data_IF_112841570992
#
_entry.id   IF_112841570992
#
_cell.length_a   1.000
_cell.length_b   1.000
_cell.length_c   1.000
_cell.angle_alpha   90.00
_cell.angle_beta   90.00
_cell.angle_gamma   90.00
#
_symmetry.space_group_name_H-M   'P 1'
#
loop_
_entity.id
_entity.type
_entity.pdbx_description
1 polymer ?
2 non-polymer ?
3 water ?
#
# COMPACT_ATOMS: atom_id res chain seq x y z
N UNK A 14 -8.24 -30.77 -4.64
CA UNK A 14 -8.36 -29.28 -4.58
C UNK A 14 -9.80 -28.76 -4.69
N UNK A 15 -10.39 -28.40 -3.54
CA UNK A 15 -11.57 -27.54 -3.58
C UNK A 15 -11.33 -26.23 -4.34
N UNK A 16 -11.77 -26.17 -5.60
CA UNK A 16 -11.68 -24.93 -6.35
C UNK A 16 -13.05 -24.57 -6.93
N UNK A 17 -13.33 -23.29 -6.99
CA UNK A 17 -14.48 -22.81 -7.76
C UNK A 17 -13.92 -21.90 -8.85
N UNK A 18 -14.75 -21.64 -9.84
CA UNK A 18 -14.41 -20.78 -10.94
C UNK A 18 -15.05 -19.45 -10.61
N UNK A 19 -14.24 -18.39 -10.59
CA UNK A 19 -14.74 -17.06 -10.31
C UNK A 19 -14.25 -16.00 -11.35
N UNK A 20 -15.17 -15.12 -11.75
CA UNK A 20 -14.79 -13.83 -12.36
C UNK A 20 -14.25 -12.85 -11.29
N UNK A 21 -12.98 -12.45 -11.46
CA UNK A 21 -12.19 -11.61 -10.55
C UNK A 21 -11.85 -10.22 -11.18
N UNK A 22 -11.77 -9.22 -10.31
CA UNK A 22 -11.51 -7.81 -10.62
C UNK A 22 -10.80 -7.23 -9.42
N UNK A 23 -9.95 -6.24 -9.64
CA UNK A 23 -9.38 -5.45 -8.54
C UNK A 23 -10.34 -4.38 -8.07
N UNK A 24 -9.89 -3.59 -7.11
CA UNK A 24 -10.77 -2.61 -6.53
C UNK A 24 -11.24 -1.58 -7.56
N UNK A 25 -10.45 -1.36 -8.61
CA UNK A 25 -10.85 -0.43 -9.71
C UNK A 25 -11.96 -0.99 -10.57
N UNK A 26 -12.29 -2.27 -10.38
CA UNK A 26 -13.44 -2.87 -11.07
C UNK A 26 -13.25 -2.75 -12.58
N UNK A 27 -11.99 -2.87 -13.04
CA UNK A 27 -11.69 -2.90 -14.49
C UNK A 27 -11.09 -4.26 -14.83
N UNK A 28 -11.01 -4.52 -16.13
CA UNK A 28 -10.33 -5.71 -16.71
C UNK A 28 -10.61 -6.98 -15.91
N UNK A 29 -11.90 -7.38 -15.75
CA UNK A 29 -12.10 -8.64 -15.04
C UNK A 29 -11.53 -9.83 -15.88
N UNK A 30 -11.00 -10.89 -15.24
CA UNK A 30 -10.75 -12.18 -15.93
C UNK A 30 -11.49 -13.27 -15.17
N UNK A 31 -11.59 -14.47 -15.76
CA UNK A 31 -11.98 -15.65 -14.97
C UNK A 31 -10.82 -16.63 -14.62
N UNK A 32 -10.86 -17.17 -13.42
CA UNK A 32 -9.81 -18.08 -13.00
C UNK A 32 -10.37 -19.14 -12.06
N UNK A 33 -9.55 -20.11 -11.75
CA UNK A 33 -9.85 -21.06 -10.73
C UNK A 33 -9.34 -20.52 -9.39
N UNK A 34 -10.23 -20.44 -8.42
CA UNK A 34 -9.77 -20.10 -7.09
C UNK A 34 -9.92 -21.23 -6.09
N UNK A 35 -8.77 -21.50 -5.50
CA UNK A 35 -8.60 -22.37 -4.39
C UNK A 35 -8.67 -21.55 -3.09
N UNK A 36 -9.67 -21.85 -2.22
CA UNK A 36 -9.59 -21.47 -0.81
C UNK A 36 -9.58 -22.60 0.17
N UNK A 37 -8.57 -22.52 1.04
CA UNK A 37 -8.33 -23.49 2.08
C UNK A 37 -7.69 -22.78 3.26
N UNK A 38 -8.02 -23.25 4.47
CA UNK A 38 -7.28 -22.79 5.68
C UNK A 38 -6.10 -23.67 5.97
N UNK A 39 -5.80 -24.58 5.05
CA UNK A 39 -4.69 -25.51 5.22
C UNK A 39 -3.51 -25.18 4.33
N UNK A 40 -2.39 -24.70 4.91
CA UNK A 40 -1.19 -24.33 4.15
C UNK A 40 -0.76 -25.46 3.19
N UNK A 41 -1.03 -26.67 3.65
CA UNK A 41 -0.61 -27.90 2.96
C UNK A 41 -1.24 -28.02 1.63
N UNK A 42 -2.55 -27.79 1.59
CA UNK A 42 -3.29 -27.81 0.37
C UNK A 42 -2.75 -26.76 -0.62
N UNK A 43 -2.18 -25.66 -0.12
CA UNK A 43 -1.59 -24.64 -1.02
C UNK A 43 -0.22 -25.09 -1.56
N UNK A 44 0.67 -25.60 -0.69
CA UNK A 44 1.93 -26.23 -1.19
C UNK A 44 1.67 -27.29 -2.28
N UNK A 45 0.64 -28.09 -2.11
CA UNK A 45 0.30 -29.04 -3.13
C UNK A 45 -0.25 -28.40 -4.42
N UNK A 46 -1.01 -27.31 -4.28
CA UNK A 46 -1.48 -26.55 -5.43
C UNK A 46 -0.32 -26.07 -6.31
N UNK A 47 0.75 -25.63 -5.64
CA UNK A 47 1.94 -25.12 -6.31
C UNK A 47 2.72 -26.18 -7.09
N UNK A 48 2.99 -27.32 -6.48
CA UNK A 48 3.69 -28.40 -7.20
C UNK A 48 2.92 -28.98 -8.43
N UNK A 49 1.59 -29.10 -8.35
CA UNK A 49 0.79 -29.51 -9.53
C UNK A 49 0.74 -28.45 -10.62
N UNK A 50 1.22 -27.24 -10.32
CA UNK A 50 1.35 -26.18 -11.32
C UNK A 50 2.79 -26.13 -11.85
N UNK A 51 3.75 -26.46 -10.98
CA UNK A 51 5.16 -26.55 -11.36
C UNK A 51 5.42 -27.84 -12.17
N UNK A 52 4.35 -28.46 -12.67
CA UNK A 52 4.36 -29.71 -13.44
C UNK A 52 3.44 -29.51 -14.62
N UNK A 53 2.22 -29.02 -14.35
CA UNK A 53 1.27 -28.62 -15.39
C UNK A 53 1.90 -27.55 -16.24
N UNK A 54 2.39 -26.48 -15.59
CA UNK A 54 2.92 -25.34 -16.29
C UNK A 54 1.92 -24.70 -17.25
N UNK A 55 0.66 -24.60 -16.84
CA UNK A 55 -0.26 -23.75 -17.58
C UNK A 55 -0.01 -22.27 -17.31
N UNK A 56 -1.08 -21.52 -17.05
CA UNK A 56 -0.98 -20.07 -16.94
C UNK A 56 -0.38 -19.53 -15.61
N UNK A 57 -0.13 -20.44 -14.65
CA UNK A 57 0.56 -20.15 -13.41
C UNK A 57 -0.35 -19.88 -12.20
N UNK A 58 0.26 -19.43 -11.11
CA UNK A 58 -0.51 -19.23 -9.88
C UNK A 58 -0.27 -17.84 -9.39
N UNK A 59 -1.26 -17.25 -8.74
CA UNK A 59 -1.01 -15.99 -7.96
C UNK A 59 -1.81 -15.98 -6.66
N UNK A 60 -1.18 -15.47 -5.59
CA UNK A 60 -1.95 -15.23 -4.34
C UNK A 60 -2.88 -14.01 -4.47
N UNK A 61 -4.04 -14.10 -3.85
CA UNK A 61 -4.87 -12.94 -3.75
C UNK A 61 -5.25 -12.76 -2.25
N UNK A 62 -5.18 -11.51 -1.76
CA UNK A 62 -5.59 -11.23 -0.37
C UNK A 62 -7.04 -10.82 -0.43
N UNK A 63 -7.34 -9.62 0.05
CA UNK A 63 -8.72 -9.12 0.02
C UNK A 63 -9.06 -8.31 -1.23
N UNK A 64 -8.13 -8.27 -2.18
CA UNK A 64 -8.48 -7.69 -3.47
C UNK A 64 -8.68 -6.15 -3.43
N UNK A 65 -8.00 -5.48 -2.50
CA UNK A 65 -8.12 -4.06 -2.39
C UNK A 65 -7.19 -3.31 -3.36
N UNK A 66 -6.27 -4.03 -4.01
CA UNK A 66 -5.44 -3.38 -5.01
C UNK A 66 -6.37 -3.00 -6.12
N UNK A 67 -6.08 -1.88 -6.76
CA UNK A 67 -7.01 -1.31 -7.73
C UNK A 67 -6.99 -2.06 -9.08
N UNK A 68 -5.82 -2.57 -9.45
CA UNK A 68 -5.60 -3.01 -10.80
C UNK A 68 -5.70 -4.51 -10.81
N UNK A 69 -4.70 -5.14 -11.39
CA UNK A 69 -4.84 -6.54 -11.86
C UNK A 69 -3.71 -7.45 -11.33
N UNK A 70 -3.08 -7.08 -10.23
CA UNK A 70 -1.92 -7.81 -9.69
C UNK A 70 -2.26 -9.07 -8.94
N UNK A 71 -3.52 -9.20 -8.55
CA UNK A 71 -3.98 -10.32 -7.72
C UNK A 71 -4.96 -11.17 -8.51
N UNK A 72 -4.82 -11.17 -9.84
CA UNK A 72 -5.60 -12.06 -10.66
C UNK A 72 -4.72 -12.65 -11.73
N UNK A 73 -5.20 -13.76 -12.33
CA UNK A 73 -4.47 -14.58 -13.28
C UNK A 73 -5.50 -15.26 -14.19
N UNK A 74 -5.86 -14.59 -15.29
CA UNK A 74 -6.90 -15.07 -16.19
C UNK A 74 -6.57 -16.46 -16.69
N UNK A 75 -7.56 -17.35 -16.57
CA UNK A 75 -7.36 -18.71 -17.00
C UNK A 75 -6.25 -19.45 -16.27
N UNK A 76 -5.82 -18.93 -15.10
CA UNK A 76 -4.84 -19.60 -14.20
C UNK A 76 -5.45 -20.05 -12.85
N UNK A 77 -4.57 -20.28 -11.85
CA UNK A 77 -4.95 -20.55 -10.48
C UNK A 77 -4.76 -19.34 -9.53
N UNK A 78 -5.81 -18.93 -8.84
CA UNK A 78 -5.69 -17.90 -7.82
C UNK A 78 -5.94 -18.48 -6.38
N UNK A 79 -5.00 -18.28 -5.48
CA UNK A 79 -5.16 -18.68 -4.11
C UNK A 79 -5.80 -17.57 -3.22
N UNK A 80 -6.99 -17.87 -2.70
CA UNK A 80 -7.76 -17.00 -1.81
C UNK A 80 -7.15 -17.05 -0.43
N UNK A 81 -6.10 -16.26 -0.21
CA UNK A 81 -5.38 -16.26 1.04
C UNK A 81 -6.18 -15.83 2.31
N UNK A 82 -7.22 -14.96 2.19
CA UNK A 82 -8.01 -14.64 3.42
C UNK A 82 -8.51 -15.86 4.26
N UNK A 83 -8.71 -17.01 3.61
CA UNK A 83 -9.16 -18.26 4.29
C UNK A 83 -8.10 -18.78 5.24
N UNK A 84 -6.90 -18.34 5.02
CA UNK A 84 -5.77 -18.75 5.78
C UNK A 84 -5.40 -17.63 6.72
N UNK A 85 -6.22 -17.42 7.75
CA UNK A 85 -6.17 -16.20 8.53
C UNK A 85 -6.05 -16.44 10.00
N UNK A 86 -5.10 -17.23 10.40
CA UNK A 86 -5.01 -17.50 11.80
C UNK A 86 -3.86 -16.70 12.39
N UNK A 87 -4.07 -16.13 13.57
CA UNK A 87 -3.01 -15.52 14.32
C UNK A 87 -2.34 -16.58 15.20
N UNK A 88 -1.02 -16.67 15.15
CA UNK A 88 -0.34 -17.74 15.85
C UNK A 88 0.06 -17.32 17.20
N UNK A 89 0.45 -16.06 17.33
CA UNK A 89 0.89 -15.54 18.62
C UNK A 89 1.16 -14.03 18.60
N UNK A 90 1.08 -13.42 19.78
CA UNK A 90 1.17 -11.96 20.00
C UNK A 90 1.95 -11.80 21.29
N UNK A 91 3.10 -11.16 21.22
CA UNK A 91 3.92 -10.99 22.39
C UNK A 91 4.27 -9.51 22.74
N UNK A 92 3.59 -8.92 23.72
CA UNK A 92 3.92 -7.54 24.24
C UNK A 92 5.41 -7.36 24.54
N UNK A 93 6.00 -8.42 25.11
CA UNK A 93 7.43 -8.50 25.41
C UNK A 93 8.28 -8.11 24.24
N UNK A 94 8.38 -9.01 23.24
CA UNK A 94 9.21 -8.81 22.03
C UNK A 94 8.54 -7.89 21.01
N UNK A 95 7.26 -7.58 21.21
CA UNK A 95 6.44 -6.81 20.21
C UNK A 95 6.11 -7.61 18.94
N UNK A 96 6.44 -8.88 18.93
CA UNK A 96 6.32 -9.67 17.72
C UNK A 96 5.00 -10.35 17.68
N UNK A 97 4.49 -10.45 16.45
CA UNK A 97 3.22 -11.04 16.19
C UNK A 97 3.48 -12.02 15.04
N UNK A 98 2.95 -13.24 15.15
CA UNK A 98 3.21 -14.33 14.17
C UNK A 98 1.87 -14.66 13.56
N UNK A 99 1.75 -14.45 12.24
CA UNK A 99 0.43 -14.44 11.59
C UNK A 99 0.40 -15.16 10.26
N UNK A 100 -0.68 -15.91 10.00
CA UNK A 100 -0.93 -16.34 8.63
C UNK A 100 -0.95 -15.10 7.69
N UNK A 101 -0.65 -15.31 6.41
CA UNK A 101 -0.55 -14.17 5.48
C UNK A 101 -1.92 -13.56 5.16
N UNK A 102 -2.98 -14.34 5.37
CA UNK A 102 -4.35 -13.92 5.06
C UNK A 102 -5.01 -13.18 6.25
N UNK A 103 -4.30 -12.97 7.36
CA UNK A 103 -4.94 -12.18 8.41
C UNK A 103 -5.04 -10.70 7.95
N UNK A 104 -6.23 -10.10 8.10
CA UNK A 104 -6.50 -8.66 7.93
C UNK A 104 -5.70 -7.85 8.93
N UNK A 105 -5.22 -6.69 8.53
CA UNK A 105 -4.79 -5.69 9.49
C UNK A 105 -5.95 -5.30 10.43
N UNK A 106 -7.19 -5.29 9.97
CA UNK A 106 -8.32 -5.07 10.84
C UNK A 106 -8.40 -6.11 11.97
N UNK A 107 -8.42 -7.38 11.57
CA UNK A 107 -8.34 -8.53 12.52
C UNK A 107 -7.09 -8.44 13.40
N UNK A 108 -5.94 -8.16 12.80
CA UNK A 108 -4.74 -8.05 13.60
C UNK A 108 -4.81 -6.88 14.61
N UNK A 109 -5.31 -5.73 14.16
CA UNK A 109 -5.27 -4.57 15.05
C UNK A 109 -6.12 -4.85 16.33
N UNK A 110 -7.30 -5.43 16.11
CA UNK A 110 -8.22 -5.89 17.14
C UNK A 110 -7.62 -6.92 18.09
N UNK A 111 -6.95 -7.91 17.54
CA UNK A 111 -6.26 -8.83 18.39
C UNK A 111 -5.10 -8.22 19.11
N UNK A 112 -4.44 -7.20 18.54
CA UNK A 112 -3.20 -6.76 19.17
C UNK A 112 -3.42 -5.59 20.17
N UNK A 113 -4.50 -4.86 20.01
CA UNK A 113 -4.73 -3.64 20.79
C UNK A 113 -4.73 -3.93 22.32
N UNK A 114 -5.46 -5.02 22.77
CA UNK A 114 -5.39 -5.30 24.22
C UNK A 114 -3.99 -5.50 24.71
N UNK A 115 -3.08 -5.93 23.86
CA UNK A 115 -1.72 -6.15 24.30
C UNK A 115 -0.87 -4.92 24.24
N UNK A 116 -1.44 -3.71 24.02
CA UNK A 116 -0.58 -2.46 23.94
C UNK A 116 0.32 -2.45 22.67
N UNK A 117 -0.26 -2.95 21.57
CA UNK A 117 0.50 -3.14 20.32
C UNK A 117 -0.27 -2.54 19.16
N UNK A 118 0.47 -1.93 18.26
CA UNK A 118 -0.13 -1.14 17.21
C UNK A 118 0.43 -1.57 15.90
N UNK A 119 -0.47 -1.80 14.93
CA UNK A 119 -0.02 -2.23 13.57
C UNK A 119 0.89 -1.10 13.05
N UNK A 120 2.10 -1.44 12.64
CA UNK A 120 3.11 -0.44 12.50
C UNK A 120 2.95 0.48 11.27
N UNK A 121 2.23 0.02 10.25
CA UNK A 121 1.97 0.82 9.07
C UNK A 121 0.55 0.48 8.70
N UNK A 122 -0.32 1.48 8.73
CA UNK A 122 -1.71 1.30 8.32
C UNK A 122 -2.06 2.16 7.10
N UNK A 123 -2.58 1.52 6.07
CA UNK A 123 -3.14 2.18 4.91
C UNK A 123 -4.52 2.77 5.28
N UNK A 124 -5.18 3.38 4.31
CA UNK A 124 -6.51 4.00 4.51
C UNK A 124 -7.66 3.03 4.65
N UNK A 125 -7.46 1.74 4.34
CA UNK A 125 -8.49 0.79 4.71
C UNK A 125 -7.78 -0.29 5.51
N UNK A 126 -8.44 -0.87 6.51
CA UNK A 126 -7.81 -2.02 7.18
C UNK A 126 -8.17 -3.42 6.59
N UNK A 127 -9.04 -3.45 5.59
CA UNK A 127 -9.36 -4.70 4.89
C UNK A 127 -8.25 -5.05 3.87
N UNK A 128 -7.06 -5.27 4.39
CA UNK A 128 -5.97 -5.69 3.56
C UNK A 128 -5.31 -6.81 4.34
N UNK A 129 -4.84 -7.85 3.64
CA UNK A 129 -4.14 -8.97 4.32
C UNK A 129 -2.75 -8.60 4.60
N UNK A 130 -2.15 -9.26 5.58
CA UNK A 130 -0.70 -9.17 5.84
C UNK A 130 0.12 -9.47 4.57
N UNK A 131 -0.31 -10.46 3.82
CA UNK A 131 0.36 -10.80 2.57
C UNK A 131 0.31 -9.68 1.51
N UNK A 132 -0.88 -9.11 1.29
CA UNK A 132 -0.98 -7.96 0.35
C UNK A 132 -0.27 -6.69 0.81
N UNK A 133 -0.21 -6.52 2.13
CA UNK A 133 0.54 -5.40 2.72
C UNK A 133 1.99 -5.53 2.37
N UNK A 134 2.46 -6.77 2.45
CA UNK A 134 3.85 -7.03 2.08
C UNK A 134 3.98 -7.03 0.55
N UNK A 135 3.05 -7.68 -0.15
CA UNK A 135 3.10 -7.75 -1.62
C UNK A 135 3.17 -6.35 -2.28
N UNK A 136 2.42 -5.37 -1.79
CA UNK A 136 2.54 -4.03 -2.35
C UNK A 136 3.47 -3.10 -1.55
N UNK A 137 4.12 -3.60 -0.51
CA UNK A 137 4.93 -2.77 0.40
C UNK A 137 4.23 -1.44 0.83
N UNK A 138 3.10 -1.61 1.51
CA UNK A 138 2.15 -0.52 1.63
C UNK A 138 2.70 0.57 2.53
N UNK A 139 2.17 1.78 2.44
CA UNK A 139 2.65 2.87 3.29
C UNK A 139 1.44 3.47 3.92
N UNK A 140 1.67 4.33 4.91
CA UNK A 140 0.53 4.93 5.58
C UNK A 140 0.84 6.37 5.81
N UNK A 141 0.00 7.00 6.61
CA UNK A 141 0.23 8.40 6.99
C UNK A 141 1.51 8.61 7.74
N UNK A 142 2.05 7.55 8.30
CA UNK A 142 3.29 7.72 9.02
C UNK A 142 4.53 7.36 8.22
N UNK A 143 4.48 7.49 6.88
CA UNK A 143 5.62 7.07 6.11
C UNK A 143 6.89 7.78 6.45
N UNK A 144 6.86 9.09 6.62
CA UNK A 144 8.12 9.82 6.97
C UNK A 144 8.65 9.44 8.33
N UNK A 145 7.88 8.75 9.18
CA UNK A 145 8.50 8.39 10.47
C UNK A 145 8.82 6.87 10.59
N UNK A 146 8.05 6.07 9.86
CA UNK A 146 8.07 4.61 10.03
C UNK A 146 8.41 3.80 8.74
N UNK A 147 8.49 4.48 7.60
CA UNK A 147 8.72 3.85 6.31
C UNK A 147 7.52 3.03 5.97
N UNK A 148 7.69 2.03 5.10
CA UNK A 148 6.58 1.24 4.62
C UNK A 148 6.48 -0.14 5.38
N UNK A 149 5.51 -0.96 4.99
CA UNK A 149 5.18 -2.14 5.80
C UNK A 149 6.35 -3.10 5.87
N UNK A 150 7.05 -3.24 4.74
CA UNK A 150 8.23 -4.10 4.63
C UNK A 150 9.30 -3.84 5.69
N UNK A 151 9.43 -2.57 6.10
CA UNK A 151 10.41 -2.21 7.12
C UNK A 151 10.11 -2.87 8.46
N UNK A 152 8.87 -3.33 8.64
CA UNK A 152 8.50 -3.88 9.92
C UNK A 152 8.43 -5.38 9.92
N UNK A 153 8.78 -6.02 8.79
CA UNK A 153 8.66 -7.48 8.69
C UNK A 153 9.93 -8.13 9.23
N UNK A 154 9.77 -9.08 10.15
CA UNK A 154 10.90 -9.76 10.77
C UNK A 154 11.24 -10.97 9.96
N UNK A 155 10.20 -11.71 9.60
CA UNK A 155 10.37 -12.82 8.71
C UNK A 155 9.09 -13.15 8.03
N UNK A 156 9.27 -13.91 6.96
CA UNK A 156 8.17 -14.47 6.23
C UNK A 156 8.53 -15.88 5.78
N UNK A 157 7.51 -16.71 5.62
CA UNK A 157 7.67 -18.02 5.04
C UNK A 157 7.15 -17.92 3.64
N UNK A 158 8.03 -18.01 2.65
CA UNK A 158 7.61 -17.88 1.25
C UNK A 158 7.59 -19.23 0.54
N UNK A 159 6.42 -19.66 0.09
CA UNK A 159 6.30 -20.87 -0.71
C UNK A 159 6.80 -20.57 -2.12
N UNK A 160 7.93 -21.15 -2.48
CA UNK A 160 8.50 -20.95 -3.82
C UNK A 160 8.08 -22.02 -4.85
N UNK A 161 8.35 -21.78 -6.14
CA UNK A 161 7.85 -22.63 -7.25
C UNK A 161 8.33 -24.10 -7.23
N UNK A 162 9.56 -24.33 -6.74
CA UNK A 162 10.03 -25.71 -6.45
C UNK A 162 9.29 -26.31 -5.22
N UNK A 163 8.14 -25.73 -4.85
CA UNK A 163 7.28 -26.26 -3.78
C UNK A 163 7.86 -26.18 -2.38
N UNK A 164 9.05 -25.61 -2.25
CA UNK A 164 9.73 -25.40 -0.97
C UNK A 164 9.16 -24.19 -0.16
N UNK A 165 9.00 -24.31 1.17
CA UNK A 165 8.72 -23.12 2.05
C UNK A 165 10.00 -22.57 2.67
N UNK A 166 10.45 -21.39 2.20
CA UNK A 166 11.69 -20.74 2.65
C UNK A 166 11.43 -19.74 3.78
N UNK A 167 12.27 -19.78 4.80
CA UNK A 167 12.22 -18.84 5.89
C UNK A 167 13.05 -17.68 5.46
N UNK A 168 12.47 -16.50 5.22
CA UNK A 168 13.25 -15.31 4.80
C UNK A 168 13.28 -14.23 5.86
N UNK A 169 14.42 -13.53 5.96
CA UNK A 169 14.64 -12.42 6.90
C UNK A 169 15.32 -11.24 6.18
N UNK A 170 15.14 -9.98 6.69
CA UNK A 170 15.66 -8.76 6.03
C UNK A 170 17.18 -8.74 5.90
N UNK A 171 17.87 -9.24 6.92
CA UNK A 171 19.32 -9.45 6.88
C UNK A 171 19.51 -10.90 7.26
N UNK A 172 20.12 -11.64 6.39
CA UNK A 172 20.12 -13.07 6.56
C UNK A 172 20.45 -13.57 5.19
N UNK A 173 20.48 -14.91 5.03
CA UNK A 173 20.90 -15.57 3.79
C UNK A 173 20.21 -15.04 2.51
N UNK A 174 18.99 -15.42 2.21
CA UNK A 174 18.39 -14.96 0.96
C UNK A 174 17.69 -13.61 1.14
N UNK A 175 18.46 -12.66 1.68
CA UNK A 175 17.94 -11.35 2.00
C UNK A 175 17.38 -10.67 0.75
N UNK A 176 18.07 -10.87 -0.38
CA UNK A 176 17.68 -10.30 -1.65
C UNK A 176 16.31 -10.78 -2.07
N UNK A 177 16.06 -12.06 -1.81
CA UNK A 177 14.75 -12.64 -2.08
C UNK A 177 13.70 -11.99 -1.16
N UNK A 178 14.04 -11.84 0.12
CA UNK A 178 13.19 -11.13 1.08
C UNK A 178 12.76 -9.78 0.48
N UNK A 179 13.74 -8.97 0.08
CA UNK A 179 13.46 -7.66 -0.50
C UNK A 179 12.81 -7.61 -1.87
N UNK A 180 12.92 -8.68 -2.66
CA UNK A 180 12.18 -8.73 -3.90
C UNK A 180 10.75 -9.18 -3.64
N UNK A 181 10.51 -9.84 -2.50
CA UNK A 181 9.15 -10.20 -2.14
C UNK A 181 8.38 -8.96 -1.63
N UNK A 182 9.07 -8.17 -0.83
CA UNK A 182 8.51 -6.90 -0.37
C UNK A 182 8.27 -6.06 -1.60
N UNK A 183 7.00 -5.75 -1.85
CA UNK A 183 6.67 -5.03 -3.05
C UNK A 183 6.74 -5.83 -4.35
N UNK A 184 6.95 -7.13 -4.22
CA UNK A 184 6.94 -8.00 -5.38
C UNK A 184 5.62 -8.40 -5.98
N UNK A 185 4.50 -7.88 -5.46
CA UNK A 185 3.19 -8.18 -6.06
C UNK A 185 2.99 -9.71 -6.32
N UNK A 186 3.48 -10.50 -5.37
CA UNK A 186 3.21 -11.91 -5.31
C UNK A 186 4.04 -12.74 -6.32
N UNK A 187 5.03 -12.13 -7.01
CA UNK A 187 5.62 -12.73 -8.23
C UNK A 187 6.84 -13.54 -7.84
N UNK A 188 7.05 -13.62 -6.54
CA UNK A 188 8.18 -14.29 -5.95
C UNK A 188 7.71 -15.65 -5.34
N UNK A 189 6.40 -15.80 -5.14
CA UNK A 189 5.78 -16.98 -4.56
C UNK A 189 4.69 -16.58 -3.58
N UNK A 190 4.09 -17.57 -2.93
CA UNK A 190 3.05 -17.29 -1.91
C UNK A 190 3.60 -17.14 -0.49
N UNK A 191 3.40 -15.95 0.10
CA UNK A 191 3.76 -15.74 1.53
C UNK A 191 2.70 -16.48 2.31
N UNK A 192 3.11 -17.39 3.20
CA UNK A 192 2.10 -18.20 3.95
C UNK A 192 1.95 -17.72 5.38
N UNK A 193 2.99 -17.11 5.90
CA UNK A 193 2.99 -16.76 7.29
C UNK A 193 4.07 -15.68 7.52
N UNK A 194 3.91 -14.81 8.52
CA UNK A 194 4.96 -13.82 8.77
C UNK A 194 5.03 -13.42 10.21
N UNK A 195 6.21 -12.96 10.61
CA UNK A 195 6.38 -12.30 11.89
C UNK A 195 6.58 -10.79 11.66
N UNK A 196 5.64 -10.01 12.18
CA UNK A 196 5.70 -8.54 12.12
C UNK A 196 6.15 -7.98 13.48
N UNK A 197 7.07 -7.03 13.46
CA UNK A 197 7.40 -6.31 14.67
C UNK A 197 6.40 -5.12 14.87
N UNK A 198 5.54 -5.22 15.89
CA UNK A 198 4.52 -4.18 16.11
C UNK A 198 5.09 -2.93 16.74
N UNK A 199 4.26 -1.90 16.83
CA UNK A 199 4.66 -0.66 17.51
C UNK A 199 3.97 -0.58 18.89
N UNK A 200 4.74 -0.35 19.95
CA UNK A 200 4.12 -0.25 21.30
C UNK A 200 3.32 1.06 21.43
N UNK A 201 2.20 0.99 22.07
CA UNK A 201 1.39 2.17 22.28
C UNK A 201 0.78 1.99 23.67
N UNK A 202 0.60 3.09 24.40
CA UNK A 202 -0.19 3.10 25.65
C UNK A 202 -1.64 3.33 25.33
N UNK A 203 -1.93 3.68 24.09
CA UNK A 203 -3.30 4.04 23.76
C UNK A 203 -3.70 3.69 22.30
N UNK A 204 -5.01 3.68 22.02
CA UNK A 204 -5.57 3.55 20.66
C UNK A 204 -6.00 4.88 20.05
N UNK A 205 -5.50 5.98 20.59
CA UNK A 205 -5.92 7.32 20.14
C UNK A 205 -4.77 8.12 19.60
N UNK A 206 -5.12 9.08 18.76
CA UNK A 206 -4.18 10.05 18.29
C UNK A 206 -4.46 11.38 18.97
N UNK A 207 -3.41 12.16 19.12
CA UNK A 207 -3.53 13.56 19.42
C UNK A 207 -3.05 14.30 18.20
N UNK A 208 -3.96 15.12 17.65
CA UNK A 208 -3.81 15.63 16.31
C UNK A 208 -3.89 17.16 16.24
N UNK A 209 -3.14 17.76 15.32
CA UNK A 209 -3.29 19.16 14.91
C UNK A 209 -3.83 19.25 13.51
N UNK A 210 -4.71 20.20 13.29
CA UNK A 210 -5.32 20.38 11.98
C UNK A 210 -4.95 21.78 11.53
N UNK A 211 -4.67 21.93 10.23
CA UNK A 211 -4.40 23.24 9.60
C UNK A 211 -4.93 23.34 8.20
N UNK A 212 -5.18 24.57 7.78
CA UNK A 212 -5.64 24.78 6.44
C UNK A 212 -4.72 25.79 5.74
N UNK A 213 -4.35 25.52 4.48
CA UNK A 213 -3.49 26.46 3.72
C UNK A 213 -4.35 27.12 2.67
N UNK A 214 -3.85 28.16 2.03
CA UNK A 214 -4.69 28.88 1.11
C UNK A 214 -4.22 28.61 -0.31
N UNK A 215 -3.13 27.87 -0.52
CA UNK A 215 -2.68 27.64 -1.90
C UNK A 215 -1.72 26.49 -1.94
N UNK A 216 -1.37 26.07 -3.18
CA UNK A 216 -0.36 25.05 -3.43
C UNK A 216 0.97 25.44 -2.81
N UNK A 217 1.34 26.71 -2.92
CA UNK A 217 2.68 27.11 -2.51
C UNK A 217 2.76 27.09 -1.00
N UNK A 218 1.71 27.55 -0.38
CA UNK A 218 1.63 27.46 1.09
C UNK A 218 1.63 26.00 1.49
N UNK A 219 0.85 25.14 0.78
CA UNK A 219 0.80 23.71 1.16
C UNK A 219 2.21 23.15 1.20
N UNK A 220 3.00 23.52 0.20
CA UNK A 220 4.40 23.03 0.09
C UNK A 220 5.30 23.59 1.16
N UNK A 221 5.32 24.93 1.29
CA UNK A 221 6.03 25.58 2.44
C UNK A 221 5.62 24.97 3.78
N UNK A 222 4.33 24.76 3.96
CA UNK A 222 3.88 24.14 5.19
C UNK A 222 4.62 22.86 5.49
N UNK A 223 4.92 22.04 4.45
CA UNK A 223 5.59 20.75 4.68
C UNK A 223 7.08 20.82 4.75
N UNK A 224 7.64 21.97 4.42
CA UNK A 224 9.06 22.09 4.08
C UNK A 224 9.82 22.83 5.17
N UNK A 225 9.12 23.30 6.20
CA UNK A 225 9.81 23.92 7.37
C UNK A 225 10.37 23.03 8.48
N UNK A 226 10.32 21.70 8.39
CA UNK A 226 10.91 20.91 9.47
C UNK A 226 9.85 20.38 10.42
N UNK A 227 8.71 21.04 10.41
CA UNK A 227 7.47 20.61 11.07
C UNK A 227 7.15 19.15 11.11
N UNK A 228 7.43 18.46 10.01
CA UNK A 228 6.98 17.08 9.90
C UNK A 228 7.66 16.20 10.99
N UNK A 229 8.80 16.67 11.48
CA UNK A 229 9.54 15.94 12.48
C UNK A 229 8.80 15.90 13.82
N UNK A 230 7.81 16.79 14.02
CA UNK A 230 7.05 16.85 15.26
C UNK A 230 5.83 15.92 15.32
N UNK A 231 5.60 15.15 14.28
CA UNK A 231 4.45 14.27 14.20
C UNK A 231 4.89 12.98 13.54
N UNK A 232 4.41 11.83 14.02
CA UNK A 232 4.74 10.58 13.40
C UNK A 232 3.76 10.37 12.23
N UNK A 233 2.60 11.02 12.25
CA UNK A 233 1.64 10.83 11.18
C UNK A 233 1.30 12.19 10.54
N UNK A 234 1.20 12.20 9.22
CA UNK A 234 0.80 13.42 8.53
C UNK A 234 0.21 13.15 7.16
N UNK A 235 -0.93 13.76 6.85
CA UNK A 235 -1.32 13.88 5.43
C UNK A 235 -2.28 15.01 5.22
N UNK A 236 -2.64 15.20 3.96
CA UNK A 236 -3.40 16.32 3.56
C UNK A 236 -4.36 15.97 2.47
N UNK A 237 -5.46 16.68 2.47
CA UNK A 237 -6.39 16.65 1.36
C UNK A 237 -6.35 17.99 0.69
N UNK A 238 -6.07 18.06 -0.62
CA UNK A 238 -5.95 19.41 -1.26
C UNK A 238 -7.03 19.67 -2.27
N UNK A 239 -7.17 20.92 -2.66
CA UNK A 239 -8.16 21.29 -3.65
C UNK A 239 -7.45 21.15 -5.01
N UNK A 240 -7.90 20.24 -5.88
CA UNK A 240 -7.30 20.09 -7.20
C UNK A 240 -8.20 20.61 -8.31
N UNK A 241 -9.29 21.27 -7.92
CA UNK A 241 -10.27 21.75 -8.88
C UNK A 241 -10.28 23.29 -9.10
N UNK A 242 -10.15 24.09 -8.04
CA UNK A 242 -10.08 25.56 -8.20
C UNK A 242 -8.86 26.01 -8.98
N UNK A 243 -8.96 27.19 -9.58
CA UNK A 243 -7.88 27.85 -10.35
C UNK A 243 -6.87 28.40 -9.37
N UNK A 244 -5.58 28.52 -9.76
CA UNK A 244 -4.74 29.33 -8.88
C UNK A 244 -5.44 30.67 -8.70
N UNK A 245 -5.27 31.30 -7.52
CA UNK A 245 -4.31 30.99 -6.43
C UNK A 245 -4.83 29.97 -5.43
N UNK A 246 -6.06 29.52 -5.64
CA UNK A 246 -6.67 28.59 -4.69
C UNK A 246 -6.27 27.11 -4.90
N UNK A 247 -6.00 26.73 -6.15
CA UNK A 247 -5.45 25.40 -6.44
C UNK A 247 -4.43 25.02 -5.42
N UNK A 248 -4.60 23.85 -4.81
CA UNK A 248 -3.56 23.25 -3.98
C UNK A 248 -3.69 23.66 -2.52
N UNK A 249 -4.63 24.55 -2.22
CA UNK A 249 -5.00 24.79 -0.82
C UNK A 249 -5.41 23.42 -0.18
N UNK A 250 -5.07 23.21 1.08
CA UNK A 250 -5.22 21.87 1.68
C UNK A 250 -5.73 21.91 3.14
N UNK A 251 -6.34 20.81 3.57
CA UNK A 251 -6.63 20.57 4.99
C UNK A 251 -5.68 19.52 5.38
N UNK A 252 -4.80 19.87 6.31
CA UNK A 252 -3.74 19.05 6.77
C UNK A 252 -4.07 18.46 8.13
N UNK A 253 -3.76 17.19 8.29
CA UNK A 253 -4.04 16.56 9.54
C UNK A 253 -2.82 15.80 9.94
N UNK A 254 -2.28 16.09 11.12
CA UNK A 254 -1.01 15.56 11.58
C UNK A 254 -1.11 15.25 13.05
N UNK A 255 -0.43 14.21 13.52
CA UNK A 255 -0.67 13.74 14.89
C UNK A 255 0.32 12.65 15.22
N UNK A 256 0.20 12.13 16.43
CA UNK A 256 0.96 11.00 16.95
C UNK A 256 0.05 10.29 17.91
N UNK A 257 0.40 9.05 18.16
CA UNK A 257 -0.38 8.19 19.02
C UNK A 257 -0.36 8.87 20.41
N UNK A 258 -1.49 8.94 21.10
CA UNK A 258 -1.55 9.63 22.41
C UNK A 258 -0.94 8.73 23.48
N UNK A 259 -0.32 9.33 24.50
CA UNK A 259 0.17 8.55 25.65
C UNK A 259 -1.00 8.56 26.56
N UNK A 260 -1.05 7.62 27.48
CA UNK A 260 -2.17 7.56 28.43
C UNK A 260 -2.42 8.88 29.19
N UNK A 261 -1.38 9.52 29.71
CA UNK A 261 -1.59 10.83 30.40
C UNK A 261 -2.09 12.00 29.55
N UNK A 262 -2.13 11.85 28.22
CA UNK A 262 -2.74 12.87 27.37
C UNK A 262 -4.22 12.59 27.06
N UNK A 263 -4.82 11.50 27.53
CA UNK A 263 -6.26 11.37 27.25
C UNK A 263 -7.15 12.06 28.31
N UNK A 264 -8.36 12.48 27.93
CA UNK A 264 -9.36 12.76 28.97
C UNK A 264 -9.58 11.54 29.87
N UNK A 265 -10.10 11.76 31.08
CA UNK A 265 -10.32 10.65 32.03
C UNK A 265 -11.27 9.55 31.56
N UNK A 266 -12.34 9.91 30.83
CA UNK A 266 -13.32 8.92 30.32
C UNK A 266 -12.69 7.88 29.38
N UNK A 267 -11.81 8.37 28.48
CA UNK A 267 -11.05 7.51 27.59
C UNK A 267 -9.88 6.88 28.32
N UNK A 268 -9.47 7.50 29.42
CA UNK A 268 -8.39 6.93 30.22
C UNK A 268 -8.90 5.67 30.91
N UNK A 269 -10.23 5.54 31.00
CA UNK A 269 -10.92 4.32 31.45
C UNK A 269 -10.54 3.14 30.59
N UNK A 270 -10.84 3.22 29.28
CA UNK A 270 -10.35 2.20 28.37
C UNK A 270 -9.49 2.73 27.23
N UNK A 271 -8.19 2.77 27.44
CA UNK A 271 -7.37 3.55 26.56
C UNK A 271 -6.99 2.81 25.25
N UNK A 272 -7.18 1.49 25.23
CA UNK A 272 -6.77 0.58 24.18
C UNK A 272 -8.00 0.12 23.41
N UNK A 273 -9.10 0.82 23.62
CA UNK A 273 -10.38 0.49 23.00
C UNK A 273 -10.45 0.53 21.48
N UNK A 274 -11.21 -0.42 20.94
CA UNK A 274 -11.66 -0.51 19.54
C UNK A 274 -10.55 -0.98 18.58
N UNK A 304 -19.84 27.56 17.91
CA UNK A 304 -18.73 27.53 16.95
C UNK A 304 -18.78 26.43 15.86
N UNK A 305 -18.12 26.71 14.73
CA UNK A 305 -18.08 25.79 13.59
C UNK A 305 -16.82 24.89 13.66
N UNK A 306 -17.02 23.63 13.31
CA UNK A 306 -15.90 22.71 13.15
C UNK A 306 -15.10 23.16 11.93
N UNK A 307 -13.82 23.44 12.18
CA UNK A 307 -12.88 23.93 11.15
C UNK A 307 -11.80 22.89 10.92
N UNK A 308 -11.04 23.07 9.84
CA UNK A 308 -9.84 22.31 9.62
C UNK A 308 -8.71 22.76 10.51
N UNK A 309 -8.93 23.80 11.36
CA UNK A 309 -7.83 24.27 12.27
C UNK A 309 -8.07 23.90 13.73
N UNK A 310 -7.15 23.17 14.35
CA UNK A 310 -7.38 22.78 15.75
C UNK A 310 -6.10 22.21 16.31
N UNK A 311 -6.02 22.05 17.62
CA UNK A 311 -4.79 21.59 18.24
C UNK A 311 -5.01 20.57 19.31
N UNK A 312 -4.07 19.63 19.46
CA UNK A 312 -4.11 18.73 20.59
C UNK A 312 -5.50 18.08 20.69
N UNK A 313 -6.09 17.77 19.54
CA UNK A 313 -7.36 17.13 19.52
C UNK A 313 -7.19 15.56 19.62
N UNK A 314 -7.82 14.95 20.63
CA UNK A 314 -7.82 13.48 20.78
C UNK A 314 -8.72 12.81 19.72
N UNK A 315 -8.18 11.87 18.94
CA UNK A 315 -9.00 11.24 17.88
C UNK A 315 -8.75 9.77 17.80
N UNK A 316 -9.75 9.02 17.36
CA UNK A 316 -9.53 7.57 17.14
C UNK A 316 -9.10 7.35 15.69
N UNK A 317 -8.81 6.10 15.34
CA UNK A 317 -8.19 5.83 14.04
C UNK A 317 -9.03 6.34 12.88
N UNK A 318 -10.34 6.19 12.96
CA UNK A 318 -11.12 6.54 11.77
C UNK A 318 -11.44 8.02 11.61
N UNK A 319 -11.62 8.71 12.73
CA UNK A 319 -11.56 10.18 12.71
C UNK A 319 -10.25 10.67 12.12
N UNK A 320 -9.13 10.15 12.63
CA UNK A 320 -7.80 10.61 12.23
C UNK A 320 -7.38 10.27 10.79
N UNK A 321 -7.92 9.15 10.27
CA UNK A 321 -7.58 8.72 8.91
C UNK A 321 -8.42 9.29 7.73
N UNK A 322 -9.50 10.03 7.99
CA UNK A 322 -10.21 10.74 6.89
C UNK A 322 -9.30 11.70 6.12
N UNK A 323 -9.42 11.79 4.76
CA UNK A 323 -10.33 11.16 3.77
C UNK A 323 -9.80 9.84 3.15
N UNK A 324 -8.80 9.23 3.79
CA UNK A 324 -8.03 8.12 3.19
C UNK A 324 -8.83 6.81 2.97
N UNK A 325 -9.94 6.67 3.69
CA UNK A 325 -10.77 5.46 3.72
C UNK A 325 -11.74 5.35 2.57
N UNK A 326 -12.03 6.47 1.90
CA UNK A 326 -13.23 6.53 1.06
C UNK A 326 -12.95 6.49 -0.43
N UNK A 327 -11.70 6.20 -0.82
CA UNK A 327 -11.29 6.20 -2.25
C UNK A 327 -12.08 5.33 -3.28
N UNK A 328 -12.41 4.09 -2.95
CA UNK A 328 -13.01 3.21 -3.95
C UNK A 328 -14.53 3.16 -4.05
N UNK A 329 -15.22 4.00 -3.26
CA UNK A 329 -16.70 4.07 -3.24
C UNK A 329 -17.19 4.95 -4.42
N UNK A 337 -16.27 0.76 -12.28
CA UNK A 337 -15.31 1.73 -12.86
C UNK A 337 -15.98 3.05 -13.22
N UNK A 338 -16.37 3.84 -12.24
CA UNK A 338 -16.74 5.23 -12.50
C UNK A 338 -15.54 6.18 -12.34
N UNK A 339 -14.49 5.70 -11.64
CA UNK A 339 -13.33 6.52 -11.24
C UNK A 339 -12.04 5.81 -11.50
N UNK A 340 -11.02 6.56 -11.91
CA UNK A 340 -9.72 6.01 -12.12
C UNK A 340 -8.80 6.61 -11.09
N UNK A 341 -8.18 5.79 -10.24
CA UNK A 341 -7.23 6.36 -9.32
C UNK A 341 -5.84 6.33 -9.85
N UNK A 342 -5.07 7.32 -9.44
CA UNK A 342 -3.74 7.47 -9.96
C UNK A 342 -2.90 7.99 -8.85
N UNK A 343 -1.79 7.31 -8.56
CA UNK A 343 -0.91 7.74 -7.49
C UNK A 343 0.51 7.77 -7.94
N UNK A 344 1.19 8.88 -7.62
CA UNK A 344 2.57 9.02 -8.01
C UNK A 344 3.36 9.67 -6.89
N UNK A 345 4.66 9.52 -6.91
CA UNK A 345 5.52 10.37 -6.09
C UNK A 345 6.61 11.03 -7.01
N UNK A 346 6.99 12.28 -6.75
CA UNK A 346 8.19 12.84 -7.38
C UNK A 346 9.20 13.30 -6.33
N UNK A 347 10.51 13.26 -6.63
CA UNK A 347 11.52 13.56 -5.61
C UNK A 347 11.34 14.90 -4.95
N UNK A 348 11.82 14.99 -3.71
CA UNK A 348 11.61 16.19 -2.87
C UNK A 348 12.09 17.46 -3.58
N UNK A 349 13.28 17.37 -4.12
CA UNK A 349 13.89 18.51 -4.85
C UNK A 349 13.08 18.96 -6.08
N UNK A 350 12.26 18.07 -6.67
CA UNK A 350 11.54 18.40 -7.91
C UNK A 350 10.26 19.18 -7.63
N UNK A 351 10.43 20.30 -6.94
CA UNK A 351 9.27 21.07 -6.49
C UNK A 351 8.51 21.74 -7.62
N UNK A 352 9.21 22.46 -8.49
CA UNK A 352 8.51 23.15 -9.57
C UNK A 352 7.89 22.09 -10.49
N UNK A 353 8.60 21.01 -10.72
CA UNK A 353 8.04 19.99 -11.56
C UNK A 353 6.78 19.40 -10.88
N UNK A 354 6.85 19.10 -9.59
CA UNK A 354 5.63 18.59 -8.89
C UNK A 354 4.51 19.58 -9.02
N UNK A 355 4.77 20.85 -8.77
CA UNK A 355 3.67 21.80 -8.88
C UNK A 355 3.12 21.84 -10.28
N UNK A 356 3.97 21.56 -11.27
CA UNK A 356 3.49 21.68 -12.63
C UNK A 356 2.45 20.59 -12.91
N UNK A 357 2.71 19.38 -12.40
CA UNK A 357 1.65 18.31 -12.51
C UNK A 357 0.31 18.78 -11.95
N UNK A 358 0.34 19.35 -10.77
CA UNK A 358 -0.89 19.72 -10.10
C UNK A 358 -1.55 20.80 -10.88
N UNK A 359 -0.77 21.81 -11.30
CA UNK A 359 -1.32 22.82 -12.22
C UNK A 359 -1.97 22.16 -13.49
N UNK A 360 -1.30 21.20 -14.08
CA UNK A 360 -1.89 20.63 -15.36
C UNK A 360 -3.15 19.82 -15.12
N UNK A 361 -3.20 19.15 -13.98
CA UNK A 361 -4.39 18.41 -13.63
C UNK A 361 -5.57 19.38 -13.58
N UNK A 362 -5.39 20.48 -12.87
CA UNK A 362 -6.48 21.41 -12.72
C UNK A 362 -6.85 22.04 -14.07
N UNK A 363 -5.87 22.30 -14.94
CA UNK A 363 -6.18 22.84 -16.28
C UNK A 363 -6.89 21.80 -17.17
N UNK A 364 -6.63 20.52 -16.96
CA UNK A 364 -7.16 19.50 -17.87
C UNK A 364 -8.68 19.46 -17.86
N UNK A 365 -9.30 19.85 -16.76
CA UNK A 365 -10.73 19.73 -16.60
C UNK A 365 -11.18 18.35 -16.12
N UNK A 366 -10.22 17.48 -15.77
CA UNK A 366 -10.51 16.20 -15.10
C UNK A 366 -10.52 16.48 -13.62
N UNK A 367 -11.68 16.48 -13.02
CA UNK A 367 -11.78 16.94 -11.66
C UNK A 367 -11.73 15.80 -10.68
N UNK A 368 -10.71 15.83 -9.84
CA UNK A 368 -10.57 14.96 -8.68
C UNK A 368 -10.99 15.70 -7.39
N UNK A 369 -12.09 15.30 -6.79
CA UNK A 369 -12.54 15.94 -5.56
C UNK A 369 -11.74 15.35 -4.41
N UNK A 370 -11.58 14.05 -4.48
CA UNK A 370 -10.90 13.32 -3.44
C UNK A 370 -9.43 13.16 -3.83
N UNK A 371 -8.55 13.37 -2.88
CA UNK A 371 -7.12 13.06 -3.10
C UNK A 371 -6.34 12.99 -1.80
N UNK A 372 -5.04 12.89 -1.94
CA UNK A 372 -4.22 12.81 -0.80
C UNK A 372 -2.91 13.35 -1.26
N UNK A 373 -2.27 14.01 -0.32
CA UNK A 373 -0.98 14.60 -0.48
C UNK A 373 -0.24 14.21 0.78
N UNK A 374 0.99 13.77 0.63
CA UNK A 374 1.81 13.42 1.75
C UNK A 374 3.30 13.66 1.36
N UNK A 375 4.14 13.97 2.33
CA UNK A 375 5.57 14.04 2.03
C UNK A 375 6.13 12.75 2.54
N UNK A 376 6.58 11.89 1.64
CA UNK A 376 7.25 10.61 2.03
C UNK A 376 8.62 10.81 2.63
N UNK A 377 9.07 9.92 3.50
CA UNK A 377 10.50 10.03 3.92
C UNK A 377 11.36 9.00 3.17
N UNK A 378 12.51 8.57 3.74
CA UNK A 378 13.45 7.70 3.01
C UNK A 378 12.80 6.36 2.67
N UNK A 379 13.27 5.74 1.58
CA UNK A 379 12.70 4.50 1.07
C UNK A 379 13.45 3.36 1.69
N UNK A 380 13.14 2.13 1.29
CA UNK A 380 13.83 0.96 1.80
C UNK A 380 14.63 0.22 0.71
N UNK A 381 15.05 -1.01 0.98
CA UNK A 381 15.90 -1.78 0.07
C UNK A 381 15.20 -2.54 -1.04
N UNK A 382 13.87 -2.68 -0.96
CA UNK A 382 13.08 -3.44 -1.94
C UNK A 382 13.19 -2.81 -3.31
N UNK A 383 13.69 -3.55 -4.30
CA UNK A 383 13.83 -2.97 -5.64
C UNK A 383 12.56 -2.35 -6.24
N UNK A 384 11.38 -2.93 -5.99
CA UNK A 384 10.14 -2.42 -6.58
C UNK A 384 9.25 -1.69 -5.56
N UNK A 385 9.81 -1.32 -4.42
CA UNK A 385 9.00 -0.60 -3.40
C UNK A 385 8.68 0.77 -3.93
N UNK A 386 7.39 1.12 -4.00
CA UNK A 386 6.99 2.45 -4.48
C UNK A 386 7.57 3.71 -3.82
N UNK A 387 7.53 3.80 -2.48
CA UNK A 387 7.93 5.07 -1.87
C UNK A 387 9.43 5.47 -2.08
N UNK A 388 9.66 6.74 -2.45
CA UNK A 388 10.98 7.42 -2.35
C UNK A 388 10.69 8.76 -1.66
N UNK A 389 11.71 9.35 -1.03
CA UNK A 389 11.54 10.70 -0.44
C UNK A 389 10.86 11.69 -1.44
N UNK A 390 9.71 12.24 -1.10
CA UNK A 390 9.23 13.32 -1.95
C UNK A 390 7.75 13.47 -1.85
N UNK A 391 7.18 14.15 -2.84
CA UNK A 391 5.80 14.55 -2.85
C UNK A 391 4.94 13.47 -3.44
N UNK A 392 4.08 12.93 -2.59
CA UNK A 392 3.22 11.85 -2.94
C UNK A 392 1.76 12.31 -3.06
N UNK A 393 1.09 11.92 -4.13
CA UNK A 393 -0.25 12.39 -4.41
C UNK A 393 -1.04 11.22 -4.98
N UNK A 394 -2.25 11.04 -4.50
CA UNK A 394 -3.17 10.08 -5.09
C UNK A 394 -4.33 10.90 -5.45
N UNK A 395 -4.74 10.84 -6.71
CA UNK A 395 -5.88 11.58 -7.21
C UNK A 395 -6.93 10.61 -7.73
N UNK A 396 -8.16 11.09 -7.92
CA UNK A 396 -9.31 10.20 -8.20
C UNK A 396 -10.26 10.78 -9.21
N UNK A 397 -10.06 10.43 -10.49
CA UNK A 397 -10.74 11.05 -11.62
C UNK A 397 -11.96 10.31 -12.18
N UNK A 398 -13.12 10.99 -12.33
CA UNK A 398 -14.26 10.46 -13.10
C UNK A 398 -13.79 10.07 -14.47
N UNK A 399 -14.13 8.87 -14.93
CA UNK A 399 -13.66 8.40 -16.24
C UNK A 399 -14.50 9.07 -17.30
N UNK A 400 -13.85 9.61 -18.31
CA UNK A 400 -14.54 10.31 -19.39
C UNK A 400 -13.56 10.42 -20.52
N UNK A 401 -14.08 10.77 -21.68
CA UNK A 401 -13.29 11.03 -22.89
C UNK A 401 -12.02 11.78 -22.56
N UNK A 402 -10.89 11.20 -22.94
CA UNK A 402 -9.61 11.88 -22.76
C UNK A 402 -8.82 11.48 -21.53
N UNK A 403 -9.50 10.91 -20.52
CA UNK A 403 -8.78 10.56 -19.27
C UNK A 403 -7.56 9.72 -19.51
N UNK A 404 -7.72 8.59 -20.19
CA UNK A 404 -6.61 7.62 -20.25
C UNK A 404 -5.43 8.27 -20.93
N UNK A 405 -5.72 9.07 -21.94
CA UNK A 405 -4.68 9.74 -22.65
C UNK A 405 -3.94 10.80 -21.77
N UNK A 406 -4.71 11.61 -21.03
CA UNK A 406 -4.13 12.60 -20.10
C UNK A 406 -3.22 11.89 -19.08
N UNK A 407 -3.67 10.76 -18.50
CA UNK A 407 -2.84 10.04 -17.55
C UNK A 407 -1.59 9.46 -18.20
N UNK A 408 -1.67 9.08 -19.47
CA UNK A 408 -0.42 8.74 -20.18
C UNK A 408 0.53 9.93 -20.20
N UNK A 409 0.00 11.09 -20.56
CA UNK A 409 0.78 12.33 -20.41
C UNK A 409 1.35 12.52 -18.97
N UNK A 410 0.51 12.36 -17.95
CA UNK A 410 1.08 12.45 -16.58
C UNK A 410 2.24 11.47 -16.34
N UNK A 411 2.10 10.24 -16.85
CA UNK A 411 3.12 9.19 -16.65
C UNK A 411 4.50 9.61 -17.14
N UNK A 412 4.49 10.24 -18.32
CA UNK A 412 5.71 10.71 -18.97
C UNK A 412 6.36 11.81 -18.13
N UNK A 413 5.56 12.74 -17.65
CA UNK A 413 6.07 13.74 -16.70
C UNK A 413 6.62 13.15 -15.39
N UNK A 414 5.82 12.32 -14.70
CA UNK A 414 6.28 11.65 -13.45
C UNK A 414 7.63 10.96 -13.70
N UNK A 415 7.65 10.21 -14.81
CA UNK A 415 8.84 9.49 -15.28
C UNK A 415 9.99 10.48 -15.55
N UNK A 416 9.75 11.50 -16.38
CA UNK A 416 10.76 12.57 -16.62
C UNK A 416 11.30 13.17 -15.34
N UNK A 417 10.43 13.44 -14.37
CA UNK A 417 10.94 14.08 -13.13
C UNK A 417 11.63 13.20 -12.14
N UNK A 418 11.89 11.94 -12.49
CA UNK A 418 12.55 11.11 -11.50
C UNK A 418 11.53 10.34 -10.64
N UNK A 419 10.23 10.39 -10.95
CA UNK A 419 9.24 9.78 -10.06
C UNK A 419 8.69 8.41 -10.45
N UNK A 420 7.69 7.89 -9.70
CA UNK A 420 7.08 6.60 -10.14
C UNK A 420 5.61 6.51 -9.86
N UNK A 421 4.98 5.51 -10.48
CA UNK A 421 3.61 5.13 -10.13
C UNK A 421 3.60 3.96 -9.16
N UNK A 422 2.47 3.74 -8.52
CA UNK A 422 2.38 2.74 -7.42
C UNK A 422 1.61 1.54 -8.00
N UNK A 423 2.15 0.35 -7.91
CA UNK A 423 1.40 -0.82 -8.43
C UNK A 423 0.04 -1.09 -7.82
N UNK A 424 -0.10 -0.82 -6.52
CA UNK A 424 -1.39 -1.06 -5.84
C UNK A 424 -2.52 -0.27 -6.48
N UNK A 425 -2.17 0.78 -7.20
CA UNK A 425 -3.19 1.70 -7.71
C UNK A 425 -3.19 1.76 -9.22
N UNK A 426 -2.29 1.00 -9.84
CA UNK A 426 -2.21 0.95 -11.33
C UNK A 426 -3.01 -0.14 -12.06
N UNK A 427 -3.91 0.27 -12.94
CA UNK A 427 -4.57 -0.70 -13.80
C UNK A 427 -4.23 -0.43 -15.26
N UNK A 428 -3.21 0.37 -15.51
CA UNK A 428 -3.33 1.28 -16.61
C UNK A 428 -2.01 1.58 -17.36
N UNK A 429 -0.88 1.69 -16.66
CA UNK A 429 0.36 2.18 -17.26
C UNK A 429 0.99 1.18 -18.25
N UNK A 430 2.06 1.56 -18.97
CA UNK A 430 2.69 0.58 -19.88
C UNK A 430 3.93 -0.04 -19.25
N UNK A 431 4.23 -1.27 -19.68
CA UNK A 431 5.46 -1.95 -19.33
C UNK A 431 6.67 -1.09 -19.48
N UNK A 432 6.80 -0.42 -20.63
CA UNK A 432 7.95 0.46 -20.89
C UNK A 432 8.07 1.67 -19.91
N UNK A 433 6.98 2.38 -19.64
CA UNK A 433 7.05 3.41 -18.61
C UNK A 433 7.41 2.82 -17.23
N UNK A 434 6.76 1.71 -16.88
CA UNK A 434 6.97 1.16 -15.56
C UNK A 434 8.43 0.85 -15.38
N UNK A 435 9.02 0.15 -16.35
CA UNK A 435 10.40 -0.30 -16.23
C UNK A 435 11.32 0.88 -16.09
N UNK A 436 11.11 1.90 -16.92
CA UNK A 436 11.91 3.14 -16.78
C UNK A 436 11.72 3.82 -15.36
N UNK A 437 10.52 3.77 -14.76
CA UNK A 437 10.36 4.38 -13.39
C UNK A 437 11.11 3.69 -12.26
N UNK A 438 11.42 2.40 -12.44
CA UNK A 438 12.06 1.65 -11.40
C UNK A 438 13.42 1.19 -11.94
N UNK A 439 14.47 1.98 -11.70
CA UNK A 439 15.83 1.65 -12.17
C UNK A 439 16.33 0.30 -11.63
N UNK A 440 15.77 -0.24 -10.56
CA UNK A 440 16.28 -1.52 -10.13
C UNK A 440 15.50 -2.70 -10.65
N UNK A 441 14.61 -2.46 -11.61
CA UNK A 441 13.76 -3.56 -12.11
C UNK A 441 14.49 -4.80 -12.67
N UNK A 442 15.64 -4.63 -13.31
CA UNK A 442 16.33 -5.78 -13.97
C UNK A 442 16.94 -6.65 -12.92
N UNK A 443 17.49 -6.01 -11.90
CA UNK A 443 17.93 -6.71 -10.73
C UNK A 443 16.80 -7.54 -10.09
N UNK A 444 15.62 -6.93 -9.98
CA UNK A 444 14.50 -7.62 -9.42
C UNK A 444 14.07 -8.75 -10.34
N UNK A 445 13.96 -8.50 -11.64
CA UNK A 445 13.62 -9.59 -12.57
C UNK A 445 14.65 -10.76 -12.44
N UNK A 446 15.94 -10.43 -12.39
CA UNK A 446 16.94 -11.45 -12.11
C UNK A 446 16.64 -12.31 -10.89
N UNK A 447 16.38 -11.70 -9.73
CA UNK A 447 15.99 -12.49 -8.54
C UNK A 447 14.71 -13.31 -8.79
N UNK A 448 13.70 -12.65 -9.36
CA UNK A 448 12.42 -13.26 -9.63
C UNK A 448 12.63 -14.58 -10.40
N UNK A 449 13.51 -14.58 -11.41
CA UNK A 449 13.69 -15.74 -12.31
C UNK A 449 14.48 -16.84 -11.63
N UNK A 450 15.47 -16.43 -10.85
CA UNK A 450 16.17 -17.33 -9.95
C UNK A 450 15.24 -18.30 -9.28
N UNK A 451 14.10 -17.81 -8.81
CA UNK A 451 13.26 -18.59 -7.91
C UNK A 451 12.03 -19.17 -8.59
N UNK A 452 11.71 -18.67 -9.75
CA UNK A 452 10.60 -19.17 -10.52
C UNK A 452 11.09 -19.21 -11.99
N UNK A 453 12.13 -20.04 -12.29
CA UNK A 453 12.65 -20.04 -13.67
C UNK A 453 11.54 -20.39 -14.68
N UNK A 454 10.59 -21.23 -14.30
CA UNK A 454 9.61 -21.71 -15.26
C UNK A 454 8.31 -20.89 -15.38
N UNK A 455 8.18 -19.82 -14.60
CA UNK A 455 6.97 -18.97 -14.63
C UNK A 455 5.74 -19.54 -13.97
N UNK A 456 5.93 -20.32 -12.91
CA UNK A 456 4.81 -20.86 -12.12
C UNK A 456 3.90 -19.74 -11.52
N UNK A 457 4.52 -18.62 -11.14
CA UNK A 457 3.75 -17.49 -10.52
C UNK A 457 3.57 -16.40 -11.53
N UNK A 458 2.31 -16.07 -11.82
CA UNK A 458 2.03 -15.12 -12.87
C UNK A 458 0.69 -14.44 -12.55
N UNK A 459 0.55 -13.23 -13.07
CA UNK A 459 -0.65 -12.46 -12.92
C UNK A 459 -0.88 -11.68 -14.19
N UNK A 460 -2.07 -11.09 -14.32
CA UNK A 460 -2.37 -10.20 -15.43
C UNK A 460 -1.43 -9.00 -15.39
N UNK A 461 -1.19 -8.46 -14.19
CA UNK A 461 -0.21 -7.40 -14.15
C UNK A 461 1.18 -7.80 -14.63
N UNK A 462 1.73 -8.92 -14.17
CA UNK A 462 3.08 -9.35 -14.64
C UNK A 462 3.16 -9.44 -16.17
N UNK A 463 2.10 -9.92 -16.80
CA UNK A 463 2.08 -9.92 -18.28
C UNK A 463 2.09 -8.47 -18.74
N UNK A 464 1.12 -7.68 -18.26
CA UNK A 464 0.89 -6.34 -18.79
C UNK A 464 2.12 -5.46 -18.66
N UNK A 465 2.84 -5.65 -17.58
CA UNK A 465 4.02 -4.85 -17.29
C UNK A 465 5.28 -5.60 -17.50
N UNK A 466 5.20 -6.79 -18.15
CA UNK A 466 6.40 -7.57 -18.45
C UNK A 466 7.27 -7.80 -17.25
N UNK A 467 6.75 -8.46 -16.21
CA UNK A 467 7.56 -8.69 -15.01
C UNK A 467 8.14 -10.09 -14.96
N UNK A 468 7.62 -11.00 -15.82
CA UNK A 468 8.08 -12.42 -15.85
C UNK A 468 9.42 -12.60 -16.56
#
# INVERSE_FOLDING_TARGET
>A
MGAVPSLTMSTTEFPTTTKRLMGWGRTAPTVASVLSTSDPEVIVRAVTRAAEEGGRGVIARGLGRSYGDNAQNGGGLVIDMPALNRIHSIDSGTRLVDVDAGVSLDQLMKAALPHGLWVPVLPGTRQVTVGGAIGCDIHGKNHHSAGSFGNHVRSMELLTANGEVRHLTPAGPDSDLFWATVGGNGLTGIILRATIEMTPTETAYFIADGDVTGSLDETIAFHSDGSEANYTYSSAWFDAISKPPKLGRAAISRGSLAKLDQLPSKLQKDPLKFDAPQLLTLPDIFPNGLANKFTFMPIGELWYRKSGTYRNKVQNLTQFYHPLDMFGEWNRAYGSAGFLQYQFVVPTEAVEEFKSIIVDIQRSGHYSFLNVFKLFGPGNQAPLSFPIPGWNVCVDFPIKAGLHEFVTELDRRVLEFGGRLYTAKDSRTTAETFHAMYPRIDEWIRIRRSVDPDGVFASDMARRLQLL
#
